data_IF_648380280389
#
_entry.id   IF_648380280389
#
_cell.length_a   1.000
_cell.length_b   1.000
_cell.length_c   1.000
_cell.angle_alpha   90.00
_cell.angle_beta   90.00
_cell.angle_gamma   90.00
#
_symmetry.space_group_name_H-M   'P 1'
#
loop_
_entity.id
_entity.type
_entity.pdbx_description
1 polymer ?
#
# COMPACT_ATOMS: atom_id res chain seq x y z
N UNK A 1 -14.35 -34.19 -3.26
CA UNK A 1 -14.82 -34.00 -4.42
C UNK A 1 -15.94 -34.07 -4.30
N UNK A 2 -16.72 -35.13 -3.92
CA UNK A 2 -18.67 -35.13 -3.56
C UNK A 2 -18.81 -34.03 -2.57
N UNK A 3 -17.98 -34.00 -1.75
CA UNK A 3 -18.33 -33.27 -0.47
C UNK A 3 -18.71 -31.31 -1.18
N UNK A 4 -17.96 -31.54 -2.05
CA UNK A 4 -18.23 -30.08 -3.25
C UNK A 4 -19.04 -30.04 -3.93
N UNK A 5 -19.24 -30.83 -4.36
CA UNK A 5 -20.76 -31.13 -5.47
C UNK A 5 -22.03 -31.07 -4.32
N UNK A 6 -22.33 -31.83 -3.31
CA UNK A 6 -23.38 -31.63 -2.24
C UNK A 6 -23.34 -30.16 -1.75
N UNK A 7 -22.63 -29.90 -1.53
CA UNK A 7 -22.19 -28.18 -0.90
C UNK A 7 -22.73 -26.69 -1.90
N UNK A 8 -22.37 -27.05 -2.97
CA UNK A 8 -22.95 -26.99 -4.97
C UNK A 8 -24.02 -26.92 -4.65
N UNK A 9 -24.60 -27.86 -4.84
CA UNK A 9 -26.17 -27.99 -4.99
C UNK A 9 -26.93 -27.53 -4.25
N UNK A 10 -26.68 -27.52 -2.35
CA UNK A 10 -27.38 -27.03 -1.59
C UNK A 10 -27.56 -25.75 -2.09
N UNK A 11 -26.19 -24.70 -1.98
CA UNK A 11 -26.21 -23.53 -2.15
C UNK A 11 -26.70 -23.15 -3.50
N UNK A 12 -26.85 -23.34 -4.76
CA UNK A 12 -27.43 -23.20 -5.98
C UNK A 12 -28.70 -22.57 -5.69
N UNK A 13 -29.33 -22.39 -5.03
CA UNK A 13 -30.72 -21.34 -4.91
C UNK A 13 -30.25 -20.13 -3.84
N UNK A 14 -28.78 -19.93 -3.68
CA UNK A 14 -28.54 -18.82 -2.73
C UNK A 14 -27.56 -18.06 -3.96
N UNK A 15 -27.12 -18.76 -5.57
CA UNK A 15 -26.47 -17.77 -6.19
C UNK A 15 -26.05 -16.33 -6.26
N UNK A 16 -27.11 -15.47 -5.61
CA UNK A 16 -26.32 -13.93 -5.67
C UNK A 16 -25.95 -13.64 -4.32
N UNK A 17 -25.56 -14.65 -3.15
CA UNK A 17 -25.18 -13.96 -1.75
C UNK A 17 -23.46 -14.83 -1.94
N UNK A 18 -23.29 -15.45 -2.99
CA UNK A 18 -21.89 -15.71 -2.92
C UNK A 18 -21.33 -15.51 -4.26
N UNK A 19 -19.82 -14.93 -4.83
CA UNK A 19 -19.30 -15.38 -6.46
C UNK A 19 -18.42 -16.41 -6.04
N UNK A 20 -18.44 -17.13 -5.25
CA UNK A 20 -17.32 -18.25 -4.97
C UNK A 20 -17.56 -19.01 -3.74
N UNK A 21 -17.59 -20.22 -4.31
CA UNK A 21 -18.02 -21.77 -2.98
C UNK A 21 -16.46 -22.60 -3.18
N UNK A 22 -16.37 -22.87 -1.92
CA UNK A 22 -15.06 -24.10 -2.14
C UNK A 22 -15.11 -24.67 -0.57
N UNK A 23 -14.79 -25.77 -0.51
CA UNK A 23 -14.02 -26.99 0.55
C UNK A 23 -12.94 -26.86 0.87
N UNK A 24 -12.22 -26.61 2.20
CA UNK A 24 -11.08 -26.78 2.82
C UNK A 24 -10.94 -27.80 3.46
N UNK A 25 -10.03 -28.43 3.50
CA UNK A 25 -9.28 -29.31 4.40
C UNK A 25 -8.07 -28.38 4.91
N UNK A 26 -8.55 -28.22 6.33
CA UNK A 26 -7.71 -26.80 6.84
C UNK A 26 -6.76 -27.88 7.81
N UNK A 27 -6.22 -29.66 7.59
CA UNK A 27 -5.16 -30.21 8.33
C UNK A 27 -4.49 -30.69 6.91
N UNK A 28 -4.83 -30.74 5.77
CA UNK A 28 -3.97 -31.21 4.80
C UNK A 28 -3.97 -29.90 3.70
N UNK A 29 -4.20 -29.14 3.95
CA UNK A 29 -4.24 -27.61 3.50
C UNK A 29 -5.00 -27.83 1.79
N UNK A 30 -5.38 -28.80 2.00
CA UNK A 30 -6.13 -29.19 0.70
C UNK A 30 -7.93 -28.23 0.29
N UNK A 31 -7.64 -27.85 -1.27
CA UNK A 31 -9.32 -27.29 -1.52
C UNK A 31 -9.90 -27.84 -2.62
N UNK A 32 -10.98 -28.04 -2.26
CA UNK A 32 -11.69 -28.50 -3.39
C UNK A 32 -12.54 -27.51 -4.02
N UNK A 33 -12.22 -27.23 -5.41
CA UNK A 33 -13.20 -26.07 -5.80
C UNK A 33 -13.10 -26.43 -7.54
N UNK A 34 -13.79 -26.12 -8.56
CA UNK A 34 -13.90 -26.39 -10.06
C UNK A 34 -13.30 -25.54 -10.66
N UNK A 35 -11.96 -25.67 -10.40
CA UNK A 35 -11.27 -24.24 -11.01
C UNK A 35 -11.40 -22.73 -10.74
N UNK A 36 -10.10 -22.20 -10.26
CA UNK A 36 -10.24 -20.53 -10.05
C UNK A 36 -10.01 -19.87 -10.73
N UNK A 37 -9.74 -20.50 -12.03
CA UNK A 37 -9.96 -18.57 -12.79
C UNK A 37 -10.57 -17.63 -12.70
N UNK A 38 -10.25 -17.08 -11.77
CA UNK A 38 -11.25 -15.23 -11.54
C UNK A 38 -11.19 -14.95 -12.96
N UNK A 39 -12.54 -14.44 -13.17
CA UNK A 39 -13.19 -14.18 -14.59
C UNK A 39 -12.38 -12.65 -14.56
N UNK A 40 -10.80 -12.73 -14.51
CA UNK A 40 -9.94 -11.96 -14.61
C UNK A 40 -9.89 -11.36 -16.36
N UNK A 41 -9.66 -12.43 -17.28
CA UNK A 41 -9.60 -12.08 -18.58
C UNK A 41 -10.26 -13.18 -19.84
N UNK A 42 -10.91 -12.83 -19.94
CA UNK A 42 -12.00 -13.69 -20.72
C UNK A 42 -11.10 -14.66 -22.02
N UNK A 43 -10.15 -15.81 -21.53
CA UNK A 43 -10.11 -17.01 -22.28
C UNK A 43 -10.54 -18.37 -21.60
N UNK A 44 -11.08 -18.98 -22.04
CA UNK A 44 -11.75 -20.13 -22.07
C UNK A 44 -10.12 -21.53 -21.96
N UNK A 45 -9.84 -22.21 -20.74
CA UNK A 45 -9.78 -24.37 -21.73
C UNK A 45 -10.52 -24.70 -20.67
N UNK A 46 -11.32 -25.30 -20.78
CA UNK A 46 -12.14 -26.31 -20.06
C UNK A 46 -10.88 -27.46 -20.09
N UNK A 47 -10.10 -27.87 -18.60
CA UNK A 47 -9.91 -29.25 -18.45
C UNK A 47 -9.78 -29.06 -17.25
N UNK A 48 -10.19 -29.90 -16.19
CA UNK A 48 -9.36 -30.39 -14.76
C UNK A 48 -9.39 -29.45 -13.70
N UNK A 49 -10.74 -29.99 -12.74
CA UNK A 49 -10.95 -29.65 -11.40
C UNK A 49 -9.24 -29.88 -10.51
N UNK A 50 -8.88 -28.74 -10.34
CA UNK A 50 -7.15 -28.86 -9.95
C UNK A 50 -7.40 -29.33 -7.97
N UNK A 51 -6.77 -29.80 -7.45
CA UNK A 51 -6.05 -30.01 -5.80
C UNK A 51 -5.50 -28.35 -6.10
N UNK A 52 -6.01 -27.34 -5.31
CA UNK A 52 -4.64 -26.37 -5.40
C UNK A 52 -4.99 -26.32 -3.80
N UNK A 53 -3.85 -25.04 -3.25
CA UNK A 53 -3.24 -25.50 -2.00
C UNK A 53 -4.10 -23.82 -1.73
N UNK A 54 -4.49 -23.86 -0.24
CA UNK A 54 -6.00 -23.24 -0.34
C UNK A 54 -5.22 -21.58 0.07
N UNK A 55 -3.92 -21.06 -0.40
CA UNK A 55 -3.29 -20.03 -0.63
C UNK A 55 -2.70 -19.40 -2.03
N UNK A 56 -3.56 -20.05 -2.90
CA UNK A 56 -3.10 -20.19 -3.97
C UNK A 56 -3.81 -18.78 -4.55
N UNK A 57 -4.96 -18.68 -4.48
CA UNK A 57 -5.75 -17.69 -4.86
C UNK A 57 -5.43 -16.17 -4.22
N UNK A 58 -4.93 -16.07 -3.49
CA UNK A 58 -4.17 -14.92 -2.49
C UNK A 58 -2.85 -14.71 -3.11
N UNK A 59 -2.53 -15.48 -4.12
CA UNK A 59 -0.49 -15.33 -4.89
C UNK A 59 0.43 -15.26 -3.65
N UNK A 60 0.01 -16.40 -2.83
CA UNK A 60 0.98 -16.23 -1.01
C UNK A 60 1.83 -17.48 -1.70
N UNK A 61 2.90 -17.88 -1.14
CA UNK A 61 3.93 -19.05 -1.40
C UNK A 61 3.60 -19.96 -0.53
N UNK A 62 2.72 -19.67 1.10
CA UNK A 62 2.79 -20.67 2.25
C UNK A 62 1.55 -20.58 2.72
N UNK A 63 1.48 -21.37 3.56
CA UNK A 63 -0.23 -21.35 4.55
C UNK A 63 -0.14 -19.83 5.27
N UNK A 64 -1.08 -19.64 5.61
CA UNK A 64 -1.81 -18.35 6.24
C UNK A 64 -0.92 -18.71 7.81
N UNK A 65 -0.44 -17.51 8.48
CA UNK A 65 -0.29 -17.53 9.78
C UNK A 65 -1.15 -17.61 10.77
N UNK A 66 -2.54 -16.77 9.88
CA UNK A 66 -3.61 -16.49 10.83
C UNK A 66 -5.19 -17.13 10.01
N UNK A 67 -4.84 -18.59 9.81
CA UNK A 67 -5.77 -18.82 8.76
C UNK A 67 -7.05 -19.38 9.29
N UNK A 68 -7.84 -18.32 8.49
CA UNK A 68 -9.48 -18.63 8.88
C UNK A 68 -10.26 -20.19 9.17
N UNK A 69 -9.85 -20.76 7.87
CA UNK A 69 -10.51 -22.07 7.79
C UNK A 69 -10.16 -23.22 9.24
N UNK A 70 -8.65 -22.63 8.92
CA UNK A 70 -8.22 -23.48 10.81
C UNK A 70 -9.24 -23.37 11.53
N UNK A 71 -9.02 -22.33 12.39
CA UNK A 71 -10.15 -21.28 12.88
C UNK A 71 -11.19 -21.70 13.14
N UNK A 72 -12.10 -21.74 12.15
CA UNK A 72 -13.22 -22.18 11.94
C UNK A 72 -13.36 -23.66 12.44
N UNK A 73 -12.83 -24.06 11.72
CA UNK A 73 -12.26 -26.22 12.23
C UNK A 73 -11.72 -26.67 13.57
N UNK A 74 -11.13 -25.88 14.24
CA UNK A 74 -10.38 -25.78 15.74
C UNK A 74 -11.97 -25.63 16.80
N UNK A 75 -12.81 -24.27 16.36
CA UNK A 75 -13.17 -24.05 17.18
C UNK A 75 -15.10 -23.90 17.27
N UNK A 76 -14.92 -24.93 16.03
CA UNK A 76 -16.69 -25.29 15.66
C UNK A 76 -17.30 -24.65 15.48
N UNK A 77 -16.90 -22.97 15.03
CA UNK A 77 -17.54 -22.06 14.79
C UNK A 77 -17.22 -21.13 13.78
N UNK A 78 -18.65 -20.80 13.06
CA UNK A 78 -18.36 -19.54 11.78
C UNK A 78 -17.35 -18.43 11.56
N UNK A 79 -16.60 -17.97 11.35
CA UNK A 79 -15.84 -17.02 11.09
C UNK A 79 -16.15 -15.98 9.91
N UNK A 80 -16.03 -14.85 10.09
CA UNK A 80 -15.98 -13.96 8.90
C UNK A 80 -14.83 -13.01 8.96
N UNK A 81 -13.97 -12.97 8.00
CA UNK A 81 -12.99 -11.99 7.54
C UNK A 81 -13.24 -11.23 6.46
N UNK A 82 -12.21 -9.86 6.21
CA UNK A 82 -12.27 -9.23 4.73
C UNK A 82 -10.98 -9.75 4.29
N UNK A 83 -10.75 -10.02 3.47
CA UNK A 83 -9.46 -10.32 2.52
C UNK A 83 -9.09 -9.67 1.36
N UNK A 84 -8.23 -8.31 1.22
CA UNK A 84 -7.83 -7.62 -0.40
C UNK A 84 -6.81 -8.05 -0.51
N UNK A 85 -6.93 -8.27 -2.26
CA UNK A 85 -6.18 -8.84 -3.47
C UNK A 85 -6.40 -7.92 -4.67
N UNK A 86 -5.07 -7.31 -4.25
CA UNK A 86 -4.66 -6.11 -5.31
C UNK A 86 -6.23 -4.86 -5.39
N UNK A 87 -7.06 -4.95 -6.03
CA UNK A 87 -7.79 -3.63 -6.33
C UNK A 87 -9.38 -4.10 -5.46
N UNK A 88 -9.41 -5.78 -5.10
CA UNK A 88 -10.55 -6.04 -5.02
C UNK A 88 -10.84 -7.03 -3.54
N UNK A 89 -11.85 -6.59 -2.86
CA UNK A 89 -12.32 -7.00 -1.04
C UNK A 89 -13.17 -7.88 -0.94
N UNK A 90 -13.16 -9.02 -0.52
CA UNK A 90 -13.09 -9.78 -0.32
C UNK A 90 -13.60 -10.28 1.32
N UNK A 91 -15.10 -10.51 1.12
CA UNK A 91 -15.81 -11.19 2.27
C UNK A 91 -15.85 -12.37 2.79
N UNK A 92 -15.39 -13.19 3.49
CA UNK A 92 -14.43 -14.61 3.06
C UNK A 92 -15.39 -14.83 4.67
N UNK A 93 -16.18 -15.94 5.10
CA UNK A 93 -16.68 -17.03 5.75
C UNK A 93 -16.41 -17.83 5.58
N UNK A 94 -16.03 -18.61 6.76
CA UNK A 94 -15.43 -19.75 6.95
C UNK A 94 -16.34 -20.65 8.16
N UNK A 95 -17.35 -21.50 7.90
CA UNK A 95 -17.92 -22.46 8.51
C UNK A 95 -17.51 -23.80 8.11
N UNK A 96 -17.28 -24.20 9.47
CA UNK A 96 -17.38 -25.93 9.54
C UNK A 96 -18.55 -26.53 9.09
N UNK A 97 -17.91 -28.07 8.44
CA UNK A 97 -19.41 -28.60 8.16
C UNK A 97 -18.62 -29.94 8.54
N UNK A 98 -19.79 -31.09 9.03
CA UNK A 98 -19.32 -32.65 8.70
C UNK A 98 -20.27 -33.24 7.30
N UNK A 99 -18.91 -34.21 6.71
CA UNK A 99 -19.81 -35.34 5.65
C UNK A 99 -18.95 -36.23 5.82
N UNK A 100 -19.67 -37.07 6.00
CA UNK A 100 -19.62 -38.70 5.65
C UNK A 100 -18.58 -38.82 6.68
N UNK A 101 -18.63 -38.47 8.30
CA UNK A 101 -17.56 -38.38 9.34
C UNK A 101 -16.28 -37.83 9.16
N UNK A 102 -16.40 -36.95 8.28
CA UNK A 102 -14.80 -35.71 8.19
C UNK A 102 -15.79 -34.73 8.27
N UNK A 103 -14.74 -34.06 9.13
CA UNK A 103 -14.98 -32.59 9.15
C UNK A 103 -14.41 -31.19 8.03
N UNK A 104 -14.87 -30.93 7.36
CA UNK A 104 -14.33 -29.51 6.40
C UNK A 104 -14.76 -28.19 6.76
N UNK A 105 -14.50 -27.72 5.70
CA UNK A 105 -14.57 -26.43 6.21
C UNK A 105 -14.87 -25.27 5.10
N UNK A 106 -16.26 -24.95 4.72
CA UNK A 106 -16.77 -24.27 3.47
C UNK A 106 -15.96 -22.64 3.93
N UNK A 107 -15.35 -22.24 2.63
CA UNK A 107 -15.50 -21.08 2.49
C UNK A 107 -16.37 -20.51 1.44
N UNK A 108 -17.05 -19.68 2.11
CA UNK A 108 -17.88 -18.92 1.20
C UNK A 108 -16.93 -17.36 0.88
N UNK A 109 -17.01 -16.71 -0.47
CA UNK A 109 -16.40 -15.72 -0.72
C UNK A 109 -17.64 -14.82 -1.36
N UNK A 110 -17.50 -13.34 -1.03
CA UNK A 110 -18.54 -12.43 -1.67
C UNK A 110 -17.04 -11.06 -1.63
N UNK A 111 -17.30 -11.12 -3.64
CA UNK A 111 -16.47 -9.40 -3.74
C UNK A 111 -17.53 -8.49 -3.62
N UNK A 112 -16.95 -7.74 -2.14
CA UNK A 112 -17.75 -6.18 -2.15
C UNK A 112 -16.76 -4.62 -2.64
N UNK A 113 -16.30 -5.13 -3.55
CA UNK A 113 -15.47 -4.08 -4.14
C UNK A 113 -16.43 -3.15 -4.41
N UNK A 114 -17.45 -3.04 -5.21
CA UNK A 114 -18.16 -2.60 -5.93
C UNK A 114 -19.79 -2.36 -5.83
N UNK A 115 -19.89 -3.49 -4.22
CA UNK A 115 -21.24 -3.89 -4.21
C UNK A 115 -21.24 -3.51 -2.81
N UNK A 116 -20.52 -2.97 -2.05
CA UNK A 116 -20.73 -2.52 -0.52
C UNK A 116 -21.74 -2.05 0.07
N UNK A 117 -23.02 -2.34 -0.30
CA UNK A 117 -24.27 -3.03 0.80
C UNK A 117 -24.58 -3.85 1.86
N UNK A 118 -23.28 -3.51 2.43
CA UNK A 118 -23.48 -4.22 3.77
C UNK A 118 -24.45 -2.53 4.60
N UNK A 119 -25.52 -3.06 4.42
CA UNK A 119 -26.18 -1.76 4.89
C UNK A 119 -25.97 -2.06 6.38
N UNK A 120 -26.09 -1.35 6.97
CA UNK A 120 -26.06 -1.02 8.54
C UNK A 120 -27.16 -1.13 8.58
N UNK A 121 -28.11 -1.47 9.49
CA UNK A 121 -29.85 -1.50 10.44
C UNK A 121 -30.32 -0.24 9.96
N UNK A 122 -29.17 0.79 9.87
CA UNK A 122 -29.87 2.53 8.76
C UNK A 122 -29.73 2.50 8.09
N UNK A 123 -29.56 1.77 6.56
CA UNK A 123 -29.30 2.30 5.43
C UNK A 123 -28.29 2.26 4.81
N UNK A 124 -27.06 2.82 5.72
CA UNK A 124 -26.44 3.42 5.80
C UNK A 124 -24.72 3.01 4.91
N UNK A 125 -24.40 2.71 3.33
CA UNK A 125 -23.04 2.38 3.09
C UNK A 125 -21.89 2.98 3.49
N UNK A 126 -21.95 4.13 4.55
CA UNK A 126 -20.90 4.71 5.02
C UNK A 126 -19.80 4.07 5.66
N UNK A 127 -19.73 3.35 6.67
CA UNK A 127 -19.13 2.58 7.37
C UNK A 127 -18.17 1.65 6.93
N UNK A 128 -18.33 1.08 6.06
CA UNK A 128 -17.61 0.10 5.54
C UNK A 128 -17.06 0.69 4.33
N UNK A 129 -17.49 1.57 3.54
CA UNK A 129 -16.80 2.53 2.84
C UNK A 129 -15.38 3.27 3.48
N UNK A 130 -15.50 4.00 4.70
CA UNK A 130 -14.94 4.81 5.48
C UNK A 130 -13.77 3.98 5.64
N UNK A 131 -14.11 2.56 6.35
CA UNK A 131 -13.39 1.25 7.09
C UNK A 131 -12.10 0.54 5.86
N UNK A 132 -12.82 0.81 4.44
CA UNK A 132 -12.06 -0.06 3.12
C UNK A 132 -11.06 1.40 3.19
N UNK A 133 -11.55 2.25 3.11
CA UNK A 133 -10.66 3.95 2.81
C UNK A 133 -9.80 4.26 4.21
N UNK A 134 -10.05 3.39 5.66
CA UNK A 134 -9.05 4.13 5.86
C UNK A 134 -7.89 2.40 6.03
N UNK A 135 -7.88 1.39 5.95
CA UNK A 135 -7.32 0.74 5.35
C UNK A 135 -6.67 0.80 4.27
N UNK A 136 -6.79 1.27 3.36
CA UNK A 136 -6.53 1.64 1.88
C UNK A 136 -5.29 2.67 2.36
N UNK A 137 -6.16 3.68 3.19
CA UNK A 137 -4.76 5.00 3.64
C UNK A 137 -3.91 4.29 4.69
N UNK A 138 -3.82 3.40 5.41
CA UNK A 138 -3.14 3.05 6.29
C UNK A 138 -2.01 1.99 5.59
N UNK A 139 -2.86 1.08 3.98
CA UNK A 139 -1.64 0.45 3.57
C UNK A 139 -0.34 1.65 2.30
N UNK A 140 -0.86 2.28 2.30
CA UNK A 140 -0.15 3.40 1.46
C UNK A 140 0.36 4.95 2.02
N UNK A 141 -0.17 4.94 3.14
CA UNK A 141 0.30 6.46 4.04
C UNK A 141 1.29 6.06 4.96
N UNK A 142 2.79 6.94 5.05
CA UNK A 142 3.29 6.69 6.42
C UNK A 142 2.30 6.99 7.76
N UNK A 143 1.83 6.34 8.92
CA UNK A 143 1.36 6.73 9.86
C UNK A 143 1.41 8.37 10.54
N UNK A 144 2.85 8.51 10.78
CA UNK A 144 3.46 9.51 11.21
C UNK A 144 2.81 10.61 10.68
N UNK A 145 3.05 10.96 9.58
CA UNK A 145 3.36 12.13 8.49
C UNK A 145 2.40 12.36 7.11
N UNK A 146 1.89 11.25 7.25
CA UNK A 146 0.36 11.14 5.73
C UNK A 146 0.50 11.26 4.83
N UNK A 147 2.14 11.46 4.42
CA UNK A 147 2.63 10.83 3.01
C UNK A 147 2.55 9.21 2.77
N UNK A 148 3.19 9.31 1.21
CA UNK A 148 3.13 7.94 1.20
C UNK A 148 4.14 7.28 1.60
N UNK A 149 3.99 6.27 2.02
CA UNK A 149 4.82 5.17 2.46
C UNK A 149 6.25 4.71 1.80
N UNK A 150 7.05 4.08 2.12
CA UNK A 150 8.40 3.73 1.16
C UNK A 150 7.70 2.39 0.94
N UNK A 151 6.88 1.71 0.93
CA UNK A 151 6.36 0.28 0.05
C UNK A 151 5.21 1.09 -1.45
N UNK A 152 4.72 1.53 -1.11
CA UNK A 152 3.77 2.22 -2.11
C UNK A 152 4.79 3.19 -3.17
N UNK A 153 5.61 3.71 -2.07
CA UNK A 153 6.48 4.64 -3.45
C UNK A 153 7.34 3.92 -4.27
N UNK A 154 7.80 2.45 -3.72
CA UNK A 154 8.70 1.62 -4.77
C UNK A 154 7.92 1.12 -6.13
N UNK A 155 6.33 0.94 -5.37
CA UNK A 155 4.97 0.23 -6.47
C UNK A 155 4.80 1.28 -7.36
N UNK A 156 4.47 2.80 -6.92
CA UNK A 156 4.33 3.76 -7.51
C UNK A 156 5.14 3.84 -8.92
N UNK A 157 6.13 4.67 -8.19
CA UNK A 157 7.63 4.77 -9.27
C UNK A 157 7.63 3.87 -10.01
N UNK A 158 8.18 3.10 -9.57
CA UNK A 158 8.24 2.18 -11.16
C UNK A 158 7.25 1.98 -11.91
N UNK A 159 6.66 2.15 -11.72
CA UNK A 159 5.29 2.63 -13.04
C UNK A 159 5.09 3.71 -13.43
N UNK A 160 5.02 4.82 -12.88
CA UNK A 160 5.23 6.13 -13.43
C UNK A 160 6.16 6.50 -14.25
N UNK A 161 7.25 6.03 -13.97
CA UNK A 161 8.91 6.66 -14.29
C UNK A 161 8.39 5.63 -15.95
N UNK A 162 8.18 4.36 -16.14
CA UNK A 162 8.46 3.67 -17.10
C UNK A 162 6.85 4.07 -17.86
N UNK A 163 5.98 4.63 -17.48
CA UNK A 163 5.04 5.30 -18.57
C UNK A 163 5.52 6.93 -18.99
N UNK A 164 6.34 7.72 -17.61
CA UNK A 164 6.33 9.10 -18.45
C UNK A 164 7.69 8.80 -19.34
N UNK A 165 9.01 7.68 -19.10
CA UNK A 165 9.14 7.88 -20.15
C UNK A 165 9.44 7.92 -21.40
N UNK A 166 8.21 6.61 -21.65
CA UNK A 166 7.25 6.36 -22.87
C UNK A 166 6.58 7.56 -23.62
N UNK A 167 5.75 8.26 -22.71
CA UNK A 167 4.97 9.45 -22.95
C UNK A 167 6.36 10.97 -23.03
N UNK A 168 7.60 10.63 -22.78
CA UNK A 168 8.19 11.53 -22.91
C UNK A 168 7.80 13.15 -22.16
N UNK A 169 6.92 12.65 -20.74
CA UNK A 169 7.17 13.73 -19.82
C UNK A 169 8.17 13.50 -18.81
N UNK A 170 8.76 14.82 -18.59
CA UNK A 170 9.82 15.21 -18.03
C UNK A 170 9.13 15.40 -17.12
N UNK A 171 9.86 14.59 -15.98
CA UNK A 171 9.71 14.04 -14.50
C UNK A 171 11.23 14.05 -13.50
N UNK A 172 11.08 14.85 -12.52
CA UNK A 172 12.18 15.11 -11.25
C UNK A 172 12.12 14.62 -9.87
N UNK A 173 12.65 13.44 -9.68
CA UNK A 173 12.85 13.53 -8.58
C UNK A 173 13.33 14.25 -7.59
N UNK A 174 13.18 14.09 -6.00
CA UNK A 174 13.77 14.90 -5.37
C UNK A 174 14.64 14.05 -4.04
N UNK A 175 15.03 14.40 -3.56
CA UNK A 175 15.30 13.52 -2.38
C UNK A 175 15.86 14.26 -1.21
N UNK A 176 14.91 14.37 -0.23
CA UNK A 176 15.45 15.89 0.72
C UNK A 176 15.61 15.13 2.07
N UNK A 177 16.32 15.43 2.90
CA UNK A 177 17.11 14.93 4.55
C UNK A 177 17.10 15.97 5.60
N UNK A 178 16.62 15.97 6.49
CA UNK A 178 16.47 17.22 7.69
C UNK A 178 17.85 16.96 8.37
N UNK A 179 18.52 17.69 7.77
CA UNK A 179 19.95 18.17 8.69
C UNK A 179 20.19 17.81 9.89
N UNK A 180 21.41 16.55 10.17
CA UNK A 180 21.01 17.11 11.95
C UNK A 180 19.87 16.39 12.88
N UNK A 181 18.98 15.53 11.91
CA UNK A 181 17.45 15.10 12.53
C UNK A 181 18.49 14.52 14.12
N UNK A 182 19.03 13.13 13.73
CA UNK A 182 19.55 12.62 14.92
C UNK A 182 20.13 13.38 16.33
N UNK A 183 20.33 14.64 16.20
CA UNK A 183 20.61 16.09 16.98
C UNK A 183 19.69 16.22 17.34
N UNK A 184 18.55 16.36 16.83
CA UNK A 184 17.33 17.08 17.12
C UNK A 184 16.76 16.03 18.49
N UNK A 185 16.53 14.61 17.92
CA UNK A 185 16.28 13.71 18.79
C UNK A 185 16.87 13.77 20.31
N UNK A 186 18.07 13.57 19.57
CA UNK A 186 18.87 13.68 21.26
C UNK A 186 18.73 14.77 22.06
N UNK A 187 18.53 15.84 21.59
CA UNK A 187 18.52 17.00 22.00
C UNK A 187 17.20 17.59 22.68
N UNK A 188 15.89 16.99 22.02
CA UNK A 188 14.81 17.74 22.75
C UNK A 188 13.87 16.24 22.59
N UNK A 189 14.31 15.48 22.68
CA UNK A 189 13.38 13.81 22.62
C UNK A 189 12.58 13.46 21.42
N UNK A 190 12.19 12.27 20.91
CA UNK A 190 11.49 11.65 20.13
C UNK A 190 10.05 12.50 19.83
N UNK A 191 9.28 12.92 20.76
CA UNK A 191 7.87 13.17 20.26
C UNK A 191 8.26 14.88 19.23
N UNK A 192 9.43 15.35 19.67
CA UNK A 192 9.70 16.84 19.09
C UNK A 192 10.19 16.22 17.79
N UNK A 193 10.92 15.45 17.75
CA UNK A 193 11.48 14.92 16.34
C UNK A 193 10.00 14.52 15.40
N UNK A 194 9.04 13.43 16.15
CA UNK A 194 7.87 13.15 15.29
C UNK A 194 7.31 14.75 14.95
N UNK A 195 7.21 15.56 16.11
CA UNK A 195 6.43 16.70 15.41
C UNK A 195 7.06 17.35 14.27
N UNK A 196 8.39 17.18 14.37
CA UNK A 196 9.42 18.26 13.25
C UNK A 196 9.19 17.20 11.88
N UNK A 197 8.87 15.87 11.93
CA UNK A 197 8.83 14.99 10.87
C UNK A 197 7.40 15.48 9.83
N UNK A 198 6.28 15.65 10.93
CA UNK A 198 4.76 16.24 10.66
C UNK A 198 4.98 17.13 10.07
N UNK A 199 5.54 18.30 10.57
CA UNK A 199 5.72 19.84 10.19
C UNK A 199 6.44 19.81 8.67
N UNK A 200 7.24 19.03 8.63
CA UNK A 200 8.39 19.14 7.35
C UNK A 200 7.58 18.37 6.49
N UNK A 201 6.77 17.10 6.51
CA UNK A 201 5.73 16.78 5.55
C UNK A 201 5.04 17.61 4.86
N UNK A 202 4.14 18.27 5.80
CA UNK A 202 3.12 19.69 5.42
C UNK A 202 4.00 20.28 4.93
N UNK A 203 5.14 20.86 5.14
CA UNK A 203 5.95 22.22 4.02
C UNK A 203 6.18 21.95 3.25
N UNK A 204 6.47 20.27 2.92
CA UNK A 204 6.94 19.70 1.53
C UNK A 204 5.12 19.84 0.83
N UNK A 205 4.42 19.13 1.09
CA UNK A 205 2.92 19.25 0.27
C UNK A 205 2.34 20.48 0.35
N UNK A 206 2.12 21.49 0.85
CA UNK A 206 1.53 22.33 1.23
C UNK A 206 2.34 23.27 -0.31
N UNK A 207 3.44 23.31 -0.76
CA UNK A 207 4.31 23.69 -1.51
C UNK A 207 4.44 23.25 -3.41
N UNK A 208 3.85 22.42 -2.91
CA UNK A 208 3.83 21.25 -4.41
C UNK A 208 2.76 20.98 -5.25
N UNK A 209 2.35 20.78 -6.27
CA UNK A 209 0.76 21.15 -7.07
C UNK A 209 0.23 19.19 -6.80
N UNK A 210 -0.84 19.61 -6.23
CA UNK A 210 -1.43 18.54 -5.23
C UNK A 210 -2.10 17.58 -5.95
N UNK A 211 -2.40 17.77 -7.63
CA UNK A 211 -2.74 16.94 -8.52
C UNK A 211 -1.92 16.17 -9.27
N UNK A 212 -0.72 16.42 -9.63
CA UNK A 212 0.34 15.74 -10.38
C UNK A 212 1.64 15.30 -9.48
N UNK A 213 1.90 16.51 -8.73
CA UNK A 213 3.17 16.08 -7.79
C UNK A 213 2.58 15.14 -6.42
N UNK A 214 4.09 14.57 -6.11
CA UNK A 214 3.63 13.61 -5.08
C UNK A 214 4.80 13.17 -3.81
N UNK A 215 4.31 13.38 -2.48
CA UNK A 215 5.54 12.61 -1.68
C UNK A 215 5.32 11.62 -1.15
N UNK A 216 6.49 11.15 -0.39
CA UNK A 216 6.47 9.80 0.42
C UNK A 216 7.96 9.97 1.58
N UNK A 217 7.76 9.64 2.40
CA UNK A 217 8.68 9.18 3.38
C UNK A 217 8.80 8.25 2.86
N UNK A 218 10.80 8.57 2.18
CA UNK A 218 11.37 6.85 2.12
C UNK A 218 12.32 6.43 3.00
N UNK A 219 13.00 7.52 3.92
CA UNK A 219 13.29 6.63 4.90
C UNK A 219 13.24 7.10 6.61
N UNK A 220 13.92 7.92 7.13
CA UNK A 220 13.66 7.91 8.99
C UNK A 220 13.48 9.30 8.60
N UNK A 221 14.31 10.04 8.29
CA UNK A 221 14.54 11.59 8.24
C UNK A 221 13.98 11.79 6.74
N UNK A 222 14.03 11.30 5.41
CA UNK A 222 14.30 11.01 4.56
C UNK A 222 12.80 11.27 3.41
N UNK A 223 12.84 12.20 2.60
CA UNK A 223 11.53 12.35 1.61
C UNK A 223 11.98 12.09 0.26
N UNK A 224 11.00 11.72 -0.47
CA UNK A 224 10.95 11.84 -2.18
C UNK A 224 10.02 12.44 -2.56
N UNK A 225 10.14 12.99 -3.14
CA UNK A 225 9.23 14.06 -4.24
C UNK A 225 9.47 14.20 -5.88
N UNK A 226 8.35 13.53 -6.19
CA UNK A 226 7.93 13.14 -7.77
C UNK A 226 7.33 14.50 -8.20
N UNK A 227 7.76 15.18 -8.83
CA UNK A 227 7.57 16.16 -9.60
C UNK A 227 7.56 16.10 -11.46
N UNK A 228 5.81 15.66 -11.60
CA UNK A 228 5.68 14.94 -12.65
C UNK A 228 5.47 16.38 -13.78
N UNK A 229 6.05 15.98 -15.43
CA UNK A 229 5.49 17.37 -16.28
C UNK A 229 6.88 18.29 -15.60
N UNK A 230 7.67 18.50 -15.16
CA UNK A 230 8.88 19.06 -14.94
C UNK A 230 10.20 18.85 -15.36
N UNK A 231 10.78 19.52 -15.68
CA UNK A 231 12.61 19.38 -15.96
C UNK A 231 13.35 19.25 -14.81
N UNK A 232 14.39 18.77 -15.01
CA UNK A 232 15.25 19.49 -14.11
C UNK A 232 15.62 20.61 -13.38
N UNK A 233 15.79 21.67 -14.36
CA UNK A 233 16.02 23.44 -14.52
C UNK A 233 14.39 23.82 -13.37
N UNK A 234 13.63 23.32 -13.47
CA UNK A 234 12.37 23.43 -12.98
C UNK A 234 12.66 22.66 -11.26
N UNK A 235 12.40 21.46 -11.63
CA UNK A 235 12.61 20.60 -10.21
C UNK A 235 14.01 21.27 -9.38
N UNK A 236 15.17 21.58 -9.68
CA UNK A 236 15.98 22.90 -8.94
C UNK A 236 15.38 23.58 -8.03
N UNK A 237 14.11 24.82 -8.90
CA UNK A 237 13.95 25.96 -8.61
C UNK A 237 12.85 25.33 -7.34
N UNK A 238 12.16 24.05 -7.20
CA UNK A 238 11.37 23.64 -6.49
C UNK A 238 12.21 23.25 -5.42
N UNK A 239 13.30 22.62 -5.84
CA UNK A 239 14.20 22.16 -4.20
C UNK A 239 14.62 23.31 -3.44
N UNK A 240 15.15 24.25 -4.11
CA UNK A 240 15.60 25.43 -3.57
C UNK A 240 14.76 26.40 -3.14
N UNK A 241 13.44 26.14 -3.20
CA UNK A 241 12.69 27.14 -2.49
C UNK A 241 11.96 26.07 -1.20
N UNK A 242 12.03 24.83 -1.54
CA UNK A 242 11.32 24.31 -0.06
C UNK A 242 12.68 24.61 0.63
N UNK A 243 14.07 24.44 0.39
CA UNK A 243 15.32 24.78 1.30
C UNK A 243 15.03 25.75 1.95
N UNK A 244 14.89 27.04 1.56
CA UNK A 244 14.09 28.22 1.78
C UNK A 244 13.50 28.27 2.69
N UNK A 245 12.41 28.21 2.40
CA UNK A 245 11.02 27.98 3.15
C UNK A 245 11.68 27.09 4.81
N UNK A 246 12.07 26.16 4.58
CA UNK A 246 12.34 25.06 5.92
C UNK A 246 13.69 26.25 6.64
N UNK A 247 14.99 26.62 6.09
CA UNK A 247 15.30 27.07 6.66
C UNK A 247 15.09 28.43 7.70
N UNK A 248 13.78 28.92 6.77
CA UNK A 248 13.27 30.21 7.57
C UNK A 248 12.31 29.93 8.46
N UNK A 249 11.95 29.25 8.19
CA UNK A 249 10.53 28.15 9.24
C UNK A 249 11.36 28.04 10.80
N UNK A 250 10.53 28.16 11.62
CA UNK A 250 10.54 27.97 12.96
C UNK A 250 9.74 26.90 13.56
N UNK A 251 10.07 25.54 13.91
CA UNK A 251 9.42 24.56 14.77
C UNK A 251 8.99 24.35 15.53
N UNK A 252 7.91 24.73 16.41
CA UNK A 252 7.53 24.98 17.82
C UNK A 252 7.16 23.52 18.52
N UNK A 253 7.12 23.77 19.51
CA UNK A 253 6.20 22.39 20.34
C UNK A 253 6.17 22.86 22.15
N UNK A 254 5.07 23.46 22.20
CA UNK A 254 5.74 24.08 23.39
C UNK A 254 6.03 25.36 23.13
N UNK A 255 6.45 25.97 24.42
CA UNK A 255 7.76 26.94 24.61
C UNK A 255 8.85 26.70 22.84
N UNK A 256 8.85 25.72 23.38
CA UNK A 256 10.72 25.50 22.11
C UNK A 256 10.46 26.11 20.55
N UNK A 257 11.02 27.00 20.20
CA UNK A 257 11.28 27.17 19.24
C UNK A 257 12.69 26.39 18.53
N UNK A 258 12.39 25.89 17.40
CA UNK A 258 13.47 24.88 16.74
C UNK A 258 13.64 25.67 15.30
N UNK A 259 15.33 25.18 15.20
CA UNK A 259 15.47 25.60 13.87
C UNK A 259 15.82 24.39 12.97
N UNK A 260 15.46 23.97 11.64
CA UNK A 260 16.25 22.90 11.55
C UNK A 260 16.80 23.53 9.74
N UNK A 261 17.70 22.61 9.49
CA UNK A 261 17.70 22.70 7.70
C UNK A 261 17.95 21.71 7.15
N UNK A 262 17.68 21.36 5.88
CA UNK A 262 17.69 20.36 5.40
C UNK A 262 18.48 20.46 3.88
N UNK A 263 18.91 19.13 3.18
CA UNK A 263 19.62 19.14 2.20
C UNK A 263 19.02 17.97 1.22
N UNK A 264 19.05 18.90 -0.02
CA UNK A 264 18.13 17.97 -1.32
C UNK A 264 19.08 17.78 -2.07
N UNK A 265 18.85 16.26 -3.06
CA UNK A 265 19.07 15.65 -4.11
C UNK A 265 18.65 15.67 -5.47
N UNK A 266 18.81 16.25 -6.39
CA UNK A 266 17.58 16.42 -7.48
C UNK A 266 18.22 15.28 -8.84
N UNK A 267 17.07 14.96 -9.17
CA UNK A 267 17.33 14.03 -10.67
C UNK A 267 16.21 14.33 -11.60
N UNK A 268 16.53 14.05 -12.83
CA UNK A 268 15.28 14.53 -13.75
C UNK A 268 15.83 12.90 -14.15
N UNK A 269 14.44 11.99 -14.38
CA UNK A 269 14.17 10.52 -15.15
C UNK A 269 14.85 10.95 -16.90
N UNK A 270 15.85 9.79 -16.45
CA UNK A 270 16.21 10.07 -18.20
C UNK A 270 15.81 8.20 -19.00
N UNK A 271 15.83 8.56 -20.51
CA UNK A 271 15.60 7.64 -21.10
C UNK A 271 17.24 6.26 -21.07
N UNK A 272 18.26 7.12 -20.37
CA UNK A 272 19.36 5.95 -20.64
C UNK A 272 19.63 5.40 -18.89
N UNK A 273 18.39 5.55 -18.04
CA UNK A 273 18.32 5.06 -16.82
C UNK A 273 17.01 4.44 -16.49
N UNK A 274 17.12 3.24 -15.79
CA UNK A 274 15.68 2.67 -15.13
C UNK A 274 15.26 3.65 -13.93
N UNK A 275 14.14 3.11 -13.78
CA UNK A 275 13.46 3.87 -12.52
C UNK A 275 14.06 4.14 -11.63
N UNK A 276 14.64 3.01 -11.08
CA UNK A 276 15.54 2.43 -9.48
C UNK A 276 16.97 3.17 -9.87
N UNK A 277 17.47 3.27 -10.98
CA UNK A 277 18.56 4.48 -10.89
C UNK A 277 18.66 5.98 -10.83
N UNK A 278 17.43 6.55 -11.19
CA UNK A 278 17.17 7.43 -11.03
C UNK A 278 17.16 8.06 -9.45
N UNK A 279 16.09 7.34 -8.56
CA UNK A 279 16.20 7.59 -7.31
C UNK A 279 17.53 7.59 -6.54
N UNK A 280 18.38 6.16 -7.19
CA UNK A 280 20.00 6.21 -6.85
C UNK A 280 20.48 7.85 -6.80
N UNK A 281 20.74 8.22 -8.13
CA UNK A 281 21.00 9.44 -8.45
C UNK A 281 21.27 10.55 -7.78
N UNK A 282 19.52 10.28 -7.75
CA UNK A 282 19.08 11.69 -6.45
C UNK A 282 20.04 11.51 -5.12
N UNK A 283 19.96 10.23 -4.52
CA UNK A 283 20.53 10.19 -3.45
C UNK A 283 21.77 10.30 -3.31
N UNK A 284 22.68 10.07 -4.31
CA UNK A 284 23.93 10.62 -4.48
C UNK A 284 24.42 11.81 -4.39
N UNK A 285 23.63 12.61 -5.13
CA UNK A 285 23.21 13.94 -4.85
C UNK A 285 22.89 14.60 -3.73
N UNK A 286 22.06 13.96 -2.91
CA UNK A 286 21.71 14.10 -1.43
C UNK A 286 23.10 14.22 -1.01
N UNK A 287 23.91 13.10 -0.72
CA UNK A 287 24.93 12.78 -0.29
C UNK A 287 25.93 13.38 -0.62
N UNK A 288 26.14 14.45 -1.31
CA UNK A 288 26.99 15.58 -1.89
C UNK A 288 26.97 16.63 -1.19
N UNK A 289 25.58 16.90 -1.48
CA UNK A 289 25.19 17.93 -0.62
C UNK A 289 24.93 17.94 1.00
N UNK A 290 25.08 16.91 1.79
CA UNK A 290 25.05 16.95 3.17
C UNK A 290 27.39 16.53 3.66
N UNK A 291 27.52 16.02 2.64
CA UNK A 291 29.37 16.00 2.58
C UNK A 291 29.69 17.12 2.52
N UNK A 292 29.07 18.47 1.66
CA UNK A 292 29.93 19.70 0.90
C UNK A 292 29.28 21.04 1.99
N UNK A 293 28.40 20.42 2.91
CA UNK A 293 28.25 21.38 4.27
C UNK A 293 26.87 21.87 4.30
N UNK A 294 25.99 20.89 3.86
CA UNK A 294 24.54 20.54 4.45
C UNK A 294 23.73 21.84 3.66
N UNK A 295 22.41 22.01 4.02
CA UNK A 295 21.70 23.24 3.43
C UNK A 295 21.76 23.31 2.32
N UNK A 296 21.47 22.46 1.46
CA UNK A 296 21.65 22.82 -0.35
C UNK A 296 20.88 22.25 -1.05
N UNK A 297 20.83 22.38 -1.94
CA UNK A 297 20.54 21.74 -3.56
C UNK A 297 21.56 20.99 -3.99
N UNK A 298 21.47 19.75 -4.37
CA UNK A 298 22.22 19.33 -5.51
C UNK A 298 21.97 18.49 -6.64
N UNK A 299 22.55 18.76 -7.66
CA UNK A 299 21.74 18.53 -8.99
C UNK A 299 22.35 17.71 -9.76
#
# INVERSE_FOLDING_TARGET
MEVLLDVKERMSILKNFYDEVRVVDPINNIVFSDDISLKINNEFNEKDCSLSKCYDIWGKNSACSTCISKKAYLKNDTFIKLECNKNHVFLVIASPIEFNENKYVVEILKDITNNGSIVDGSGDNNYLNLTIKKIRENLVKDHLTGVYNKRYIDQRFSKEANRNLKESIPTTVIIADIDSFKKVNDTYGHLVGDKILRDFAKVLHDNIRENNDWIGRYGGEEFIIVLNNTNLENGVKVAEKLRKIIEKMSFNYGDLSIKITSSFGVCEISEKEDSFDTIKNADEKLYMAKMTGRNKTVF
#
